data_IF_517382373056
#
_entry.id   IF_517382373056
#
_cell.length_a   1.000
_cell.length_b   1.000
_cell.length_c   1.000
_cell.angle_alpha   90.00
_cell.angle_beta   90.00
_cell.angle_gamma   90.00
#
_symmetry.space_group_name_H-M   'P 1'
#
loop_
_entity.id
_entity.type
_entity.pdbx_description
1 polymer ?
#
# COMPACT_ATOMS: atom_id res chain seq x y z
N UNK A 1 31.88 36.85 50.09
CA UNK A 1 31.18 35.71 50.17
C UNK A 1 30.42 35.16 48.94
N UNK A 2 30.85 33.41 48.92
CA UNK A 2 31.47 32.89 47.63
C UNK A 2 29.45 32.94 46.70
N UNK A 3 29.57 33.10 45.23
CA UNK A 3 28.92 33.65 44.18
C UNK A 3 28.78 31.73 43.70
N UNK A 4 27.69 31.03 43.68
CA UNK A 4 27.60 28.97 43.44
C UNK A 4 26.52 29.84 41.78
N UNK A 5 27.36 29.05 40.93
CA UNK A 5 26.82 29.65 39.61
C UNK A 5 26.41 27.80 39.74
N UNK A 6 24.87 27.44 39.57
CA UNK A 6 24.56 26.15 39.11
C UNK A 6 24.19 25.69 37.80
N UNK A 7 25.05 25.01 37.38
CA UNK A 7 25.08 24.14 36.23
C UNK A 7 24.32 23.32 36.40
N UNK A 8 23.48 23.52 35.10
CA UNK A 8 22.15 22.45 34.76
C UNK A 8 22.37 21.82 33.52
N UNK A 9 22.67 20.71 34.52
CA UNK A 9 22.83 19.44 33.50
C UNK A 9 21.69 19.22 32.57
N UNK A 10 21.61 19.42 31.77
CA UNK A 10 20.59 18.87 30.52
C UNK A 10 20.59 17.64 29.79
N UNK A 11 20.83 16.70 30.41
CA UNK A 11 21.17 15.54 30.22
C UNK A 11 19.65 14.42 28.85
N UNK A 12 20.15 15.31 27.72
CA UNK A 12 19.16 14.60 26.61
C UNK A 12 19.52 13.17 26.46
N UNK A 13 18.32 12.26 27.20
CA UNK A 13 18.05 10.88 26.86
C UNK A 13 18.05 10.93 25.44
N UNK A 14 18.67 10.59 24.52
CA UNK A 14 18.47 10.17 23.20
C UNK A 14 17.47 8.55 23.63
N UNK A 15 16.45 8.87 23.59
CA UNK A 15 15.41 7.69 22.70
C UNK A 15 15.61 7.20 21.92
N UNK A 16 16.31 6.02 21.39
CA UNK A 16 16.78 5.79 19.94
C UNK A 16 15.41 6.03 19.54
N UNK A 17 14.58 6.90 18.50
CA UNK A 17 13.31 6.70 18.01
C UNK A 17 13.96 5.52 16.91
N UNK A 18 12.65 4.49 17.00
CA UNK A 18 12.89 3.35 16.35
C UNK A 18 12.21 3.28 15.57
N UNK A 19 12.55 4.06 14.20
CA UNK A 19 12.13 4.53 12.99
C UNK A 19 11.73 3.48 12.31
N UNK A 20 10.74 2.98 12.24
CA UNK A 20 9.97 1.70 11.10
C UNK A 20 10.10 2.64 9.88
N UNK A 21 9.98 2.01 8.53
CA UNK A 21 9.75 2.58 7.24
C UNK A 21 8.26 2.20 6.73
N UNK A 22 7.00 3.09 7.01
CA UNK A 22 5.68 3.09 6.49
C UNK A 22 6.35 4.23 5.15
N UNK A 23 6.07 3.28 4.09
CA UNK A 23 5.78 3.85 3.03
C UNK A 23 5.20 4.83 3.05
N UNK A 24 4.49 6.04 2.53
CA UNK A 24 3.39 6.66 1.96
C UNK A 24 3.44 6.46 0.11
N UNK A 25 2.14 6.73 -0.01
CA UNK A 25 1.54 6.06 -1.06
C UNK A 25 0.55 7.34 -1.87
N UNK A 26 0.53 7.55 -3.60
CA UNK A 26 -0.18 8.21 -4.00
C UNK A 26 -0.67 7.49 -5.43
N UNK A 27 -1.78 7.35 -5.43
CA UNK A 27 -2.62 6.36 -6.74
C UNK A 27 -2.21 7.08 -7.91
N UNK A 28 -1.28 7.40 -9.15
CA UNK A 28 -1.10 7.82 -10.22
C UNK A 28 -2.56 8.06 -11.39
N UNK A 29 -3.30 6.52 -11.56
CA UNK A 29 -4.19 7.18 -12.14
C UNK A 29 -4.70 5.55 -12.98
N UNK A 30 -5.47 5.27 -13.58
CA UNK A 30 -5.90 4.41 -14.70
C UNK A 30 -5.94 4.81 -16.41
N UNK A 31 -6.07 3.73 -16.74
CA UNK A 31 -5.94 3.76 -18.58
C UNK A 31 -7.32 4.11 -18.74
N UNK A 32 -7.61 4.56 -19.64
CA UNK A 32 -9.16 5.34 -20.27
C UNK A 32 -9.90 4.12 -20.67
N UNK A 33 -9.36 3.14 -20.95
CA UNK A 33 -10.03 1.76 -20.81
C UNK A 33 -10.23 1.02 -19.76
N UNK A 34 -9.85 1.14 -18.69
CA UNK A 34 -9.83 0.68 -17.08
C UNK A 34 -8.63 -0.75 -17.17
N UNK A 35 -7.98 -0.99 -17.89
CA UNK A 35 -7.12 -1.67 -18.13
C UNK A 35 -6.04 -2.05 -17.25
N UNK A 36 -5.42 -0.77 -16.89
CA UNK A 36 -4.17 -0.16 -16.27
C UNK A 36 -4.14 0.71 -15.12
N UNK A 37 -3.84 0.36 -13.84
CA UNK A 37 -3.41 0.74 -12.64
C UNK A 37 -2.24 1.35 -12.73
N UNK A 38 -1.81 2.65 -12.01
CA UNK A 38 -0.39 3.03 -12.00
C UNK A 38 -0.52 3.53 -10.25
N UNK A 39 0.26 3.43 -9.23
CA UNK A 39 0.70 4.20 -8.48
C UNK A 39 2.04 4.32 -7.65
N UNK A 40 2.11 5.05 -7.02
CA UNK A 40 3.79 5.06 -5.93
C UNK A 40 3.87 5.29 -4.76
N UNK A 41 4.55 4.19 -4.47
CA UNK A 41 4.73 4.27 -2.93
C UNK A 41 6.13 4.89 -2.71
N UNK A 42 6.80 5.64 -1.28
CA UNK A 42 7.94 6.29 -1.34
C UNK A 42 7.74 6.62 0.11
N UNK A 43 8.99 6.81 1.06
CA UNK A 43 9.47 7.63 1.79
C UNK A 43 11.01 7.24 2.15
N UNK A 44 11.32 7.02 3.37
CA UNK A 44 12.75 6.72 4.18
C UNK A 44 13.09 5.27 4.62
N UNK A 45 14.46 5.28 4.15
CA UNK A 45 14.39 3.73 4.09
C UNK A 45 15.09 3.42 5.82
N UNK A 46 14.30 2.43 6.81
CA UNK A 46 14.49 2.24 7.81
C UNK A 46 16.36 1.87 7.70
N UNK A 47 16.96 2.21 8.64
CA UNK A 47 18.10 1.64 9.02
C UNK A 47 19.54 2.61 8.22
N UNK A 48 18.96 2.66 7.00
CA UNK A 48 19.73 3.43 6.22
C UNK A 48 19.65 5.25 5.99
N UNK A 49 18.24 5.91 5.90
CA UNK A 49 18.00 7.20 6.34
C UNK A 49 17.84 7.60 4.88
N UNK A 50 17.53 6.68 3.38
CA UNK A 50 18.19 7.12 2.08
C UNK A 50 16.34 7.10 1.72
N UNK A 51 16.16 8.22 1.03
CA UNK A 51 14.80 8.17 0.65
C UNK A 51 14.71 7.43 -0.88
N UNK A 52 13.62 6.93 -1.12
CA UNK A 52 13.20 6.00 -2.08
C UNK A 52 11.87 6.54 -2.47
N UNK A 53 11.55 6.29 -3.93
CA UNK A 53 10.64 5.95 -4.46
C UNK A 53 10.22 4.43 -5.48
N UNK A 54 8.72 4.49 -5.66
CA UNK A 54 8.50 3.06 -6.59
C UNK A 54 7.13 2.86 -7.13
N UNK A 55 7.46 3.12 -8.86
CA UNK A 55 5.85 3.63 -9.03
C UNK A 55 5.83 2.35 -9.84
N UNK A 56 4.86 1.28 -9.68
CA UNK A 56 4.16 0.22 -10.07
C UNK A 56 2.87 0.26 -11.27
N UNK A 57 3.17 -0.68 -12.29
CA UNK A 57 1.91 -0.72 -13.08
C UNK A 57 1.34 -1.64 -13.43
N UNK A 58 0.28 -1.87 -13.13
CA UNK A 58 -0.55 -3.39 -12.92
C UNK A 58 -1.58 -3.43 -13.73
N UNK A 59 -1.56 -4.27 -14.95
CA UNK A 59 -2.89 -4.85 -15.93
C UNK A 59 -3.86 -5.45 -15.02
N UNK A 60 -4.68 -4.81 -14.68
CA UNK A 60 -5.78 -5.52 -14.15
C UNK A 60 -6.56 -6.39 -14.36
N UNK A 61 -6.47 -7.02 -15.84
CA UNK A 61 -7.24 -8.00 -16.44
C UNK A 61 -6.46 -9.36 -16.20
N UNK A 62 -5.18 -9.19 -16.21
CA UNK A 62 -4.55 -10.19 -16.14
C UNK A 62 -3.97 -10.78 -14.34
N UNK A 63 -4.14 -9.47 -13.47
CA UNK A 63 -3.54 -9.05 -12.09
C UNK A 63 -2.30 -9.18 -12.07
N UNK A 64 -1.09 -8.76 -12.81
CA UNK A 64 0.33 -8.51 -12.92
C UNK A 64 0.93 -7.14 -13.49
N UNK A 65 1.96 -7.32 -13.22
CA UNK A 65 2.64 -6.22 -13.47
C UNK A 65 2.86 -5.81 -14.80
N UNK A 66 2.64 -4.60 -15.51
CA UNK A 66 3.44 -4.80 -16.80
C UNK A 66 4.72 -4.91 -16.59
N UNK A 67 5.20 -5.67 -18.05
CA UNK A 67 6.59 -5.46 -18.28
C UNK A 67 7.63 -4.16 -18.09
N UNK A 68 8.27 -4.46 -17.50
CA UNK A 68 9.08 -3.28 -17.37
C UNK A 68 8.80 -2.27 -15.72
N UNK A 69 7.76 -2.39 -15.16
CA UNK A 69 7.11 -2.50 -13.62
C UNK A 69 7.77 -3.65 -12.72
N UNK A 70 7.96 -3.15 -11.72
CA UNK A 70 7.81 -1.19 -10.95
C UNK A 70 9.36 -0.81 -11.56
N UNK A 71 9.20 0.47 -11.64
CA UNK A 71 10.28 1.66 -11.62
C UNK A 71 10.88 1.47 -10.00
N UNK A 72 11.87 1.58 -10.09
CA UNK A 72 12.63 1.15 -8.41
C UNK A 72 13.28 2.88 -8.32
N UNK A 73 13.58 3.92 -7.57
CA UNK A 73 14.65 4.56 -7.44
C UNK A 73 14.89 5.03 -6.05
N UNK A 74 16.20 5.29 -5.42
CA UNK A 74 16.81 5.31 -4.12
C UNK A 74 17.69 6.17 -4.64
N UNK A 75 17.48 7.40 -3.64
CA UNK A 75 19.19 7.97 -3.74
C UNK A 75 20.18 7.90 -2.73
N UNK A 76 21.02 7.68 -2.14
CA UNK A 76 22.16 6.48 -1.53
C UNK A 76 22.71 8.64 -0.52
N UNK A 77 21.64 9.17 0.06
CA UNK A 77 22.26 10.36 0.79
C UNK A 77 21.02 10.67 1.46
N UNK A 78 21.06 10.48 2.90
CA UNK A 78 20.32 10.79 3.68
C UNK A 78 20.09 12.14 3.86
N UNK A 79 21.00 13.02 3.29
CA UNK A 79 20.71 14.46 3.05
C UNK A 79 19.09 14.92 1.94
N UNK A 80 19.48 13.75 0.96
CA UNK A 80 18.35 13.96 -0.38
C UNK A 80 16.96 13.95 0.11
N UNK A 81 16.26 15.05 -0.85
CA UNK A 81 14.73 15.11 -0.44
C UNK A 81 13.85 13.71 -0.74
N UNK A 82 13.08 13.45 -0.12
CA UNK A 82 11.92 12.55 -0.80
C UNK A 82 11.77 13.18 -2.40
N UNK A 83 11.56 14.31 -2.16
CA UNK A 83 10.78 15.02 -3.80
C UNK A 83 11.44 14.99 -4.89
N UNK A 84 13.19 14.87 -4.67
CA UNK A 84 14.12 14.30 -5.54
C UNK A 84 13.95 13.04 -6.28
N UNK A 85 13.71 12.16 -5.12
CA UNK A 85 13.43 10.46 -5.70
C UNK A 85 12.34 10.44 -6.21
N UNK A 86 11.15 11.09 -6.00
CA UNK A 86 9.84 10.53 -6.72
C UNK A 86 9.66 11.52 -8.32
N UNK A 87 10.74 12.52 -8.39
CA UNK A 87 10.74 12.80 -9.46
C UNK A 87 11.76 12.03 -10.48
N UNK A 88 12.54 11.26 -9.67
CA UNK A 88 13.61 10.14 -10.74
C UNK A 88 13.12 9.49 -10.87
N UNK A 89 11.87 8.86 -10.33
CA UNK A 89 11.04 7.65 -10.57
C UNK A 89 9.82 8.18 -11.63
N UNK A 90 9.47 9.22 -11.07
CA UNK A 90 8.48 9.62 -12.16
C UNK A 90 8.95 9.77 -13.72
N UNK A 91 10.13 10.02 -13.83
CA UNK A 91 11.27 9.82 -15.38
C UNK A 91 11.20 8.80 -15.31
N UNK A 92 11.43 8.00 -15.01
CA UNK A 92 12.18 6.73 -15.09
C UNK A 92 10.95 5.72 -15.45
N UNK A 93 9.78 6.08 -15.12
CA UNK A 93 7.84 5.31 -15.53
C UNK A 93 7.80 6.61 -16.73
N UNK A 94 7.96 7.40 -16.90
CA UNK A 94 7.29 8.30 -17.57
C UNK A 94 6.78 8.12 -19.47
N UNK A 95 8.06 7.24 -19.97
CA UNK A 95 7.74 6.12 -20.95
C UNK A 95 6.96 5.35 -20.73
N UNK A 96 6.63 4.58 -20.09
CA UNK A 96 5.41 2.92 -20.17
C UNK A 96 4.32 4.39 -19.13
N UNK A 97 4.43 4.99 -18.66
CA UNK A 97 2.86 5.53 -18.13
C UNK A 97 2.11 6.28 -19.54
N UNK A 98 2.95 6.96 -19.93
CA UNK A 98 2.68 7.81 -21.45
C UNK A 98 1.87 7.27 -22.30
N UNK A 99 2.56 5.79 -22.72
CA UNK A 99 2.02 4.88 -23.57
C UNK A 99 0.59 3.82 -22.95
N UNK A 100 0.92 3.81 -21.70
CA UNK A 100 -0.94 3.20 -21.10
C UNK A 100 -1.67 4.03 -21.14
N UNK A 101 -1.12 5.57 -21.07
CA UNK A 101 -2.11 7.16 -20.87
C UNK A 101 -2.86 6.43 -19.69
N UNK A 102 -2.00 5.91 -18.23
CA UNK A 102 -2.43 6.20 -17.14
C UNK A 102 -2.88 7.29 -16.10
N UNK A 103 -3.28 8.27 -16.63
CA UNK A 103 -3.88 9.06 -15.99
C UNK A 103 -4.82 9.46 -15.98
N UNK A 104 -5.88 8.88 -15.70
CA UNK A 104 -7.32 8.82 -15.59
C UNK A 104 -7.50 8.83 -14.11
N UNK A 105 -8.20 9.66 -13.36
CA UNK A 105 -8.35 9.93 -12.21
C UNK A 105 -9.21 8.48 -11.41
N UNK A 106 -8.73 7.95 -10.62
CA UNK A 106 -9.45 7.11 -9.97
C UNK A 106 -9.98 8.03 -8.26
N UNK A 107 -10.96 7.25 -8.26
CA UNK A 107 -11.77 7.62 -7.07
C UNK A 107 -11.46 6.91 -5.66
N UNK A 108 -11.21 7.77 -4.59
CA UNK A 108 -10.71 6.75 -3.50
C UNK A 108 -12.57 6.68 -2.53
N UNK A 109 -12.41 4.98 -2.62
CA UNK A 109 -13.96 4.87 -1.91
C UNK A 109 -13.67 4.77 -0.33
N UNK A 110 -12.96 4.20 -0.12
CA UNK A 110 -12.39 4.15 1.44
C UNK A 110 -10.65 4.52 1.34
N UNK A 111 -10.52 4.91 2.67
CA UNK A 111 -8.78 4.89 2.99
C UNK A 111 -9.08 4.44 4.64
N UNK A 112 -8.02 3.80 4.87
CA UNK A 112 -7.67 3.56 6.62
C UNK A 112 -5.71 3.88 6.38
N UNK A 113 -6.14 5.17 6.78
CA UNK A 113 -4.50 5.72 6.93
C UNK A 113 -3.76 5.17 8.29
N UNK A 114 -2.32 4.71 8.18
CA UNK A 114 -1.92 3.89 9.34
C UNK A 114 -1.84 4.55 10.74
N UNK A 115 -2.39 6.39 10.64
CA UNK A 115 -2.32 7.00 11.49
C UNK A 115 -3.59 7.39 12.20
N UNK A 116 -4.69 6.88 11.00
CA UNK A 116 -5.98 6.70 11.52
C UNK A 116 -6.32 5.37 12.81
N UNK A 117 -7.00 5.76 14.13
CA UNK A 117 -7.24 4.84 15.03
C UNK A 117 -8.99 4.27 14.15
N UNK A 118 -8.51 2.87 13.70
CA UNK A 118 -9.34 1.60 13.33
C UNK A 118 -9.26 0.82 14.24
N UNK A 119 -10.22 -0.02 14.82
CA UNK A 119 -10.57 -1.16 15.35
C UNK A 119 -9.89 -2.31 14.86
N UNK A 120 -9.65 -2.43 13.43
CA UNK A 120 -9.71 -3.71 12.79
C UNK A 120 -9.09 -3.08 11.34
N UNK A 121 -7.84 -3.36 10.98
CA UNK A 121 -6.92 -2.95 9.98
C UNK A 121 -7.07 -3.68 8.55
N UNK A 122 -7.83 -5.49 9.20
CA UNK A 122 -8.08 -6.36 8.07
C UNK A 122 -9.60 -5.93 7.57
N UNK A 123 -10.17 -4.90 7.94
CA UNK A 123 -11.35 -4.70 7.75
C UNK A 123 -12.28 -3.21 6.93
N UNK A 124 -12.33 -3.01 5.90
CA UNK A 124 -13.08 -2.17 5.43
C UNK A 124 -14.54 -1.99 4.54
N UNK A 125 -15.01 -0.96 5.15
CA UNK A 125 -16.11 -0.96 4.31
C UNK A 125 -16.11 0.24 3.61
N UNK A 126 -17.26 0.49 2.52
CA UNK A 126 -17.31 0.94 1.67
C UNK A 126 -18.87 1.18 0.57
N UNK A 127 -18.45 2.33 0.32
CA UNK A 127 -20.16 2.46 -0.51
C UNK A 127 -19.16 2.46 -2.06
N UNK A 128 -20.04 1.78 -3.20
CA UNK A 128 -19.75 1.97 -4.48
C UNK A 128 -19.49 2.93 -5.23
N UNK A 129 -20.47 4.15 -4.69
CA UNK A 129 -20.73 5.32 -4.95
C UNK A 129 -21.34 6.41 -4.40
N UNK A 130 -20.90 7.47 -4.26
CA UNK A 130 -21.45 8.47 -3.38
C UNK A 130 -22.60 9.15 -4.02
N UNK A 131 -23.90 9.26 -3.39
CA UNK A 131 -25.79 9.38 -3.78
C UNK A 131 -26.06 10.97 -3.66
N UNK A 132 -25.80 11.10 -2.37
CA UNK A 132 -25.85 12.53 -1.68
C UNK A 132 -25.70 12.45 0.07
N UNK A 133 -25.71 13.37 0.53
CA UNK A 133 -25.66 13.67 2.12
C UNK A 133 -26.34 13.15 3.14
N UNK A 134 -27.83 12.51 2.36
CA UNK A 134 -28.99 12.20 3.14
C UNK A 134 -29.67 10.77 3.16
N UNK A 135 -29.18 10.35 2.03
CA UNK A 135 -29.78 9.07 1.42
C UNK A 135 -28.49 8.34 0.77
N UNK A 136 -27.54 7.61 1.41
CA UNK A 136 -26.64 6.87 0.75
C UNK A 136 -27.71 5.29 0.16
N UNK A 137 -27.62 5.90 -1.36
CA UNK A 137 -27.97 4.30 -1.91
C UNK A 137 -27.24 3.76 -2.43
N UNK A 138 -27.00 2.33 -2.35
CA UNK A 138 -26.12 1.76 -3.01
C UNK A 138 -25.69 0.57 -2.10
N UNK A 139 -25.23 -1.22 -2.71
CA UNK A 139 -24.63 -2.02 -1.65
C UNK A 139 -23.87 -1.48 -0.88
N UNK A 140 -23.66 -1.33 0.81
CA UNK A 140 -23.04 -1.23 1.33
C UNK A 140 -21.70 -2.38 1.27
N UNK A 141 -20.62 -2.00 0.80
CA UNK A 141 -19.89 -3.71 0.57
C UNK A 141 -18.43 -4.03 1.58
N UNK A 142 -18.55 -4.37 2.53
CA UNK A 142 -16.83 -4.75 3.33
C UNK A 142 -16.17 -5.51 2.68
N UNK A 143 -14.91 -5.66 2.33
CA UNK A 143 -13.62 -6.13 2.53
C UNK A 143 -13.09 -6.53 3.48
N UNK A 144 -12.84 -7.83 3.49
CA UNK A 144 -12.03 -8.87 4.60
C UNK A 144 -10.74 -9.32 4.52
N UNK A 145 -9.37 -9.16 5.31
CA UNK A 145 -8.38 -9.67 4.78
C UNK A 145 -8.23 -10.38 6.15
N UNK A 146 -7.82 -12.57 5.61
CA UNK A 146 -7.65 -13.10 6.69
C UNK A 146 -5.68 -13.43 6.21
N UNK A 147 -5.48 -13.70 7.10
CA UNK A 147 -4.17 -13.98 7.10
C UNK A 147 -3.82 -15.54 7.00
N UNK A 148 -2.92 -15.83 6.11
CA UNK A 148 -3.30 -17.49 5.91
C UNK A 148 -1.48 -18.08 5.76
N UNK A 149 -0.94 -19.00 6.73
CA UNK A 149 0.54 -19.60 6.78
C UNK A 149 0.86 -20.21 5.49
N UNK A 150 2.00 -19.93 5.20
CA UNK A 150 2.90 -20.28 4.36
C UNK A 150 3.93 -21.25 5.20
N UNK A 151 4.87 -22.23 4.31
CA UNK A 151 6.31 -22.22 4.40
C UNK A 151 7.04 -21.19 4.11
N UNK A 152 7.91 -20.78 4.91
CA UNK A 152 9.39 -19.32 4.92
C UNK A 152 9.34 -20.02 3.67
N UNK A 153 10.13 -18.46 2.57
CA UNK A 153 11.15 -19.11 1.51
C UNK A 153 12.18 -18.89 1.84
N UNK A 154 13.29 -19.52 1.72
CA UNK A 154 14.73 -20.07 2.11
C UNK A 154 15.45 -18.34 2.97
N UNK A 155 14.88 -17.52 1.98
CA UNK A 155 15.75 -16.40 2.33
C UNK A 155 15.49 -15.81 3.40
N UNK A 156 13.79 -16.18 3.88
CA UNK A 156 13.53 -15.57 4.85
C UNK A 156 13.49 -16.11 6.24
N UNK A 157 13.56 -15.66 7.10
CA UNK A 157 13.78 -16.10 9.05
C UNK A 157 12.47 -16.19 9.63
N UNK A 158 11.84 -17.04 9.90
CA UNK A 158 10.63 -17.22 10.78
C UNK A 158 11.45 -18.39 11.82
N UNK A 159 11.09 -18.01 12.81
CA UNK A 159 10.85 -18.75 14.26
C UNK A 159 10.20 -20.17 14.04
N UNK A 160 9.20 -20.06 14.00
CA UNK A 160 7.68 -20.93 13.36
C UNK A 160 8.07 -21.71 12.06
N UNK A 161 8.92 -21.27 11.11
CA UNK A 161 9.36 -21.47 9.66
C UNK A 161 8.10 -21.22 8.81
N UNK A 162 7.49 -20.00 9.29
CA UNK A 162 6.06 -19.45 8.25
C UNK A 162 6.26 -18.34 7.85
N UNK A 163 5.45 -18.06 7.23
CA UNK A 163 5.44 -16.34 6.72
C UNK A 163 3.60 -16.42 5.83
N UNK A 164 3.03 -14.96 6.51
CA UNK A 164 1.95 -15.06 5.79
C UNK A 164 1.70 -14.54 4.62
N UNK A 165 0.42 -15.10 4.06
CA UNK A 165 -0.06 -14.81 2.72
C UNK A 165 -1.39 -13.82 2.91
N UNK A 166 -2.26 -14.25 2.38
CA UNK A 166 -4.24 -13.92 2.53
C UNK A 166 -4.48 -13.91 1.58
N UNK A 167 -5.65 -13.84 1.90
CA UNK A 167 -6.92 -13.96 1.15
C UNK A 167 -7.96 -12.93 1.63
N UNK A 168 -8.52 -11.89 0.18
CA UNK A 168 -9.38 -11.30 0.55
C UNK A 168 -10.89 -11.61 0.24
N UNK A 169 -11.97 -11.27 0.97
CA UNK A 169 -12.99 -11.63 0.76
C UNK A 169 -13.99 -10.37 0.77
N UNK A 170 -14.81 -10.45 -0.43
CA UNK A 170 -15.57 -8.96 -0.55
C UNK A 170 -16.75 -9.80 0.51
N UNK A 171 -17.86 -8.73 1.07
CA UNK A 171 -18.93 -9.08 1.60
C UNK A 171 -19.96 -7.89 0.83
N UNK A 172 -20.96 -8.59 0.08
CA UNK A 172 -22.31 -7.40 0.01
C UNK A 172 -23.08 -7.80 1.31
N UNK A 173 -23.02 -6.29 1.93
CA UNK A 173 -23.92 -6.26 3.28
C UNK A 173 -25.67 -6.41 2.92
N UNK A 174 -25.99 -5.59 1.95
CA UNK A 174 -27.38 -6.24 1.87
C UNK A 174 -27.83 -7.55 1.92
N UNK A 175 -27.29 -8.46 0.37
CA UNK A 175 -27.43 -9.35 0.42
C UNK A 175 -27.31 -10.62 1.54
N UNK A 176 -25.97 -10.18 2.05
CA UNK A 176 -24.91 -11.04 2.67
C UNK A 176 -24.36 -12.12 1.95
N UNK A 177 -24.34 -12.12 0.94
CA UNK A 177 -23.11 -12.94 -0.58
C UNK A 177 -21.82 -12.69 0.37
N UNK A 178 -21.15 -13.43 0.18
CA UNK A 178 -19.46 -13.23 -0.07
C UNK A 178 -19.14 -14.12 -0.81
N UNK A 179 -17.87 -13.50 -1.35
CA UNK A 179 -17.19 -13.80 -2.87
C UNK A 179 -15.49 -13.27 -2.09
N UNK A 180 -14.99 -14.73 -2.43
CA UNK A 180 -13.23 -14.43 -2.18
C UNK A 180 -13.10 -13.97 -4.02
N UNK A 181 -12.19 -13.05 -3.51
CA UNK A 181 -11.64 -11.87 -4.90
C UNK A 181 -10.21 -11.82 -4.87
N UNK A 182 -9.30 -12.45 -3.90
CA UNK A 182 -7.94 -12.98 -3.68
C UNK A 182 -7.95 -14.02 -3.10
N UNK A 183 -6.47 -15.00 -3.18
CA UNK A 183 -6.13 -15.47 -2.34
C UNK A 183 -4.86 -16.30 -2.62
N UNK A 184 -3.41 -15.81 -1.91
CA UNK A 184 -2.67 -16.19 -2.23
C UNK A 184 -2.35 -18.14 -2.22
N UNK A 185 -1.91 -18.37 -3.00
CA UNK A 185 -1.08 -19.96 -3.07
C UNK A 185 0.10 -20.46 -2.94
N UNK A 186 0.76 -19.38 -2.65
CA UNK A 186 1.87 -19.71 -1.59
C UNK A 186 2.57 -17.82 -1.43
N UNK A 187 3.92 -17.89 -1.43
CA UNK A 187 4.45 -16.27 -0.83
C UNK A 187 5.40 -15.84 -1.86
N UNK A 188 4.69 -14.45 -2.71
CA UNK A 188 5.43 -14.18 -4.07
C UNK A 188 6.43 -13.53 -3.51
N UNK A 189 8.12 -13.96 -4.24
CA UNK A 189 9.08 -13.33 -4.10
C UNK A 189 8.95 -12.16 -4.55
N UNK A 190 8.19 -11.20 -5.03
CA UNK A 190 7.75 -9.68 -5.06
C UNK A 190 7.89 -9.49 -3.39
N UNK A 191 7.07 -10.10 -2.22
CA UNK A 191 6.74 -9.72 -1.23
C UNK A 191 7.73 -9.80 -0.61
N UNK A 192 8.52 -10.00 -0.65
CA UNK A 192 10.00 -10.50 0.27
C UNK A 192 9.66 -11.61 1.56
N UNK A 193 9.75 -11.29 2.57
CA UNK A 193 8.97 -11.92 3.47
C UNK A 193 8.10 -11.72 4.71
N UNK A 194 6.59 -11.26 4.33
CA UNK A 194 5.80 -11.03 4.69
C UNK A 194 5.23 -11.63 6.21
N UNK A 195 4.72 -10.85 7.62
CA UNK A 195 5.08 -11.11 8.34
C UNK A 195 3.12 -10.72 8.99
N UNK A 196 2.41 -9.79 7.79
CA UNK A 196 0.94 -9.55 8.37
C UNK A 196 0.98 -8.68 7.00
N UNK A 197 -0.46 -8.44 6.94
CA UNK A 197 -1.04 -7.27 5.74
C UNK A 197 -2.09 -6.58 6.16
N UNK A 198 -2.44 -5.61 6.20
CA UNK A 198 -3.98 -5.00 6.01
C UNK A 198 -4.23 -4.23 4.69
N UNK A 199 -5.90 -3.64 4.76
CA UNK A 199 -5.97 -2.82 3.57
C UNK A 199 -5.99 -1.23 4.03
N UNK A 200 -5.53 -1.14 3.07
CA UNK A 200 -5.13 0.59 2.98
C UNK A 200 -6.12 1.99 1.89
N UNK A 201 -6.70 1.41 1.15
CA UNK A 201 -7.52 2.26 0.28
C UNK A 201 -8.53 0.77 -0.46
N UNK A 202 -9.48 1.14 -1.01
CA UNK A 202 -10.53 1.19 -1.78
C UNK A 202 -10.68 1.82 -2.88
N UNK A 203 -10.49 1.97 -4.17
CA UNK A 203 -10.21 3.12 -5.23
C UNK A 203 -11.05 2.61 -6.65
N UNK A 204 -11.77 3.53 -6.62
CA UNK A 204 -12.61 2.99 -7.98
C UNK A 204 -11.75 3.82 -9.43
N UNK A 205 -12.03 2.92 -10.35
CA UNK A 205 -12.37 3.88 -11.74
C UNK A 205 -13.55 3.47 -12.73
N UNK A 206 -14.07 4.30 -12.99
CA UNK A 206 -15.47 3.92 -14.21
C UNK A 206 -14.93 4.80 -15.64
N UNK A 207 -14.40 3.82 -16.57
CA UNK A 207 -14.31 4.22 -17.88
C UNK A 207 -15.45 4.40 -18.38
N UNK A 208 -15.69 5.06 -19.45
CA UNK A 208 -16.52 5.89 -19.81
C UNK A 208 -17.34 4.44 -20.88
N UNK A 209 -16.59 3.78 -21.17
CA UNK A 209 -17.40 2.07 -21.87
C UNK A 209 -16.82 0.88 -21.21
N UNK A 210 -17.07 0.18 -20.75
CA UNK A 210 -16.81 -0.50 -20.05
C UNK A 210 -17.31 -1.25 -18.48
N UNK A 211 -16.82 -2.03 -17.87
CA UNK A 211 -17.13 -2.17 -16.76
C UNK A 211 -16.19 -1.58 -15.72
N UNK A 212 -16.68 -1.02 -14.71
CA UNK A 212 -15.86 -0.38 -13.51
C UNK A 212 -14.46 -1.35 -12.86
N UNK A 213 -13.86 -0.26 -12.52
CA UNK A 213 -12.57 -0.99 -12.36
C UNK A 213 -12.51 -1.08 -10.87
N UNK A 214 -12.13 -1.83 -9.90
CA UNK A 214 -11.99 -1.55 -8.53
C UNK A 214 -10.40 -2.15 -7.81
N UNK A 215 -9.54 -1.51 -7.12
CA UNK A 215 -8.14 -2.18 -6.71
C UNK A 215 -8.59 -1.83 -5.18
N UNK A 216 -7.95 -3.13 -4.72
CA UNK A 216 -7.40 -2.33 -3.08
C UNK A 216 -6.07 -2.38 -2.96
N UNK A 217 -5.57 -1.24 -2.49
CA UNK A 217 -4.53 -1.42 -1.68
C UNK A 217 -3.77 -1.87 -0.34
N UNK A 218 -3.18 -2.97 -0.33
CA UNK A 218 -3.29 -3.74 0.14
C UNK A 218 -1.51 -3.51 1.34
N UNK A 219 -1.50 -3.25 2.10
CA UNK A 219 -0.37 -3.09 3.10
C UNK A 219 0.27 -4.17 3.45
N UNK A 220 1.79 -4.32 2.90
CA UNK A 220 2.62 -5.71 3.25
C UNK A 220 4.03 -5.40 4.41
N UNK A 221 3.21 -5.94 5.66
CA UNK A 221 4.32 -5.66 6.48
C UNK A 221 5.50 -6.67 6.54
N UNK A 222 6.59 -6.43 6.56
CA UNK A 222 7.62 -7.12 6.41
C UNK A 222 8.81 -6.60 7.72
N UNK A 223 9.86 -7.58 8.18
CA UNK A 223 10.77 -6.96 9.48
C UNK A 223 11.94 -6.34 8.80
N UNK A 224 12.10 -4.94 9.58
CA UNK A 224 13.04 -3.53 9.22
C UNK A 224 14.02 -4.05 10.28
N UNK A 225 14.68 -3.02 10.05
CA UNK A 225 16.26 -3.20 10.95
C UNK A 225 15.57 -2.44 12.01
N UNK A 226 15.10 -1.20 12.27
CA UNK A 226 14.37 -0.59 13.63
C UNK A 226 13.12 -1.06 13.69
N UNK A 227 12.27 -1.26 12.71
CA UNK A 227 11.24 -1.49 13.40
C UNK A 227 10.38 -2.29 12.13
N UNK A 228 9.59 -2.61 11.77
CA UNK A 228 8.27 -3.43 10.70
C UNK A 228 8.09 -2.31 9.70
N UNK A 229 8.29 -2.47 8.63
CA UNK A 229 9.10 -2.10 6.99
C UNK A 229 7.47 -2.10 6.88
N UNK A 230 6.30 -1.13 5.94
CA UNK A 230 5.28 -1.38 5.70
C UNK A 230 5.15 -0.90 4.05
N UNK A 231 4.62 -1.83 3.18
CA UNK A 231 4.80 -1.38 1.70
C UNK A 231 3.30 -2.02 1.36
N UNK A 232 3.25 -1.35 -0.26
CA UNK A 232 1.95 -1.97 -0.79
C UNK A 232 1.64 -2.82 -2.20
N UNK A 233 0.97 -3.13 -2.10
CA UNK A 233 0.32 -4.29 -3.45
C UNK A 233 -0.53 -3.52 -3.81
N UNK A 234 -0.90 -3.37 -4.89
CA UNK A 234 -2.47 -3.48 -5.82
C UNK A 234 -2.82 -5.10 -5.82
N UNK A 235 -4.51 -4.96 -5.78
CA UNK A 235 -4.88 -5.96 -5.93
C UNK A 235 -6.71 -5.73 -6.47
N UNK A 236 -6.55 -6.00 -7.53
CA UNK A 236 -7.62 -5.97 -8.58
C UNK A 236 -9.16 -7.02 -7.74
N UNK A 237 -10.16 -5.95 -7.93
CA UNK A 237 -11.71 -7.08 -7.64
C UNK A 237 -12.67 -6.64 -8.19
N UNK A 238 -13.42 -7.51 -8.56
CA UNK A 238 -14.94 -6.82 -8.85
C UNK A 238 -16.17 -7.26 -7.92
N UNK A 239 -17.24 -6.17 -7.68
CA UNK A 239 -18.18 -6.55 -7.25
C UNK A 239 -19.25 -7.53 -7.71
N UNK A 240 -19.98 -8.51 -6.69
CA UNK A 240 -21.31 -9.29 -7.62
C UNK A 240 -21.83 -9.11 -8.53
#
# INVERSE_FOLDING_TARGET
>A
MRLATALLFLTLTSTAAAAADNAERAAIGFSPDGRYFAFEQYGVQDGSGFPYSEIFVIDLDANQWVKGSPFRERIEDEAALVSSVRAKAARSAAALLGQLKTAEPGQALAAQLPTQAAADHHRIDFDPFYWNQVNQKGGQYTLSLELAPFAAPENCYAEDGKQMGFKLMLKDNQSGAGKEVHKDTAIPSSRYCPRDYDISDVIAYRPASGATRLVALIGVYTPGFEGVNRRYIAVPFSLP
#
